data_IF_550088075307
#
_entry.id   IF_550088075307
#
_cell.length_a   1.000
_cell.length_b   1.000
_cell.length_c   1.000
_cell.angle_alpha   90.00
_cell.angle_beta   90.00
_cell.angle_gamma   90.00
#
_symmetry.space_group_name_H-M   'P 1'
#
loop_
_entity.id
_entity.type
_entity.pdbx_description
1 polymer ?
#
# COMPACT_ATOMS: atom_id res chain seq x y z
N UNK A 1 -16.24 0.55 8.42
CA UNK A 1 -15.91 0.15 6.80
C UNK A 1 -14.30 0.10 6.94
N UNK A 2 -13.57 -1.11 6.64
CA UNK A 2 -12.54 -1.27 6.29
C UNK A 2 -12.08 -0.56 4.89
N UNK A 3 -10.80 -0.42 5.40
CA UNK A 3 -10.45 0.96 3.72
C UNK A 3 -10.14 -0.44 2.77
N UNK A 4 -10.67 -0.63 1.84
CA UNK A 4 -10.54 -1.43 0.56
C UNK A 4 -9.82 -0.82 0.10
N UNK A 5 -8.39 -1.88 -0.50
CA UNK A 5 -7.47 -1.81 -1.65
C UNK A 5 -7.68 -2.37 -2.89
N UNK A 6 -7.98 -2.23 -4.09
CA UNK A 6 -7.90 -2.95 -5.20
C UNK A 6 -6.64 -3.25 -5.81
N UNK A 7 -6.93 -4.22 -5.89
CA UNK A 7 -5.48 -4.72 -6.49
C UNK A 7 -5.41 -5.55 -8.24
N UNK A 8 -5.32 -5.86 -9.01
CA UNK A 8 -5.28 -6.84 -10.47
C UNK A 8 -4.59 -7.61 -10.03
N UNK A 9 -4.40 -9.04 -10.31
CA UNK A 9 -4.01 -10.27 -10.98
C UNK A 9 -4.40 -10.61 -12.40
N UNK A 10 -3.41 -11.69 -12.71
CA UNK A 10 -4.18 -12.16 -14.55
C UNK A 10 -5.38 -12.45 -14.40
N UNK A 11 -6.29 -13.02 -13.57
CA UNK A 11 -8.10 -13.28 -13.49
C UNK A 11 -8.38 -11.87 -13.67
N UNK A 12 -8.03 -10.80 -13.37
CA UNK A 12 -8.79 -9.02 -12.81
C UNK A 12 -8.86 -8.61 -11.52
N UNK A 13 -9.37 -7.76 -11.52
CA UNK A 13 -9.57 -6.58 -10.19
C UNK A 13 -10.10 -8.06 -9.47
N UNK A 14 -9.43 -7.41 -8.05
CA UNK A 14 -9.79 -7.87 -6.84
C UNK A 14 -9.63 -6.76 -5.50
N UNK A 15 -10.09 -6.88 -4.52
CA UNK A 15 -10.48 -6.13 -3.72
C UNK A 15 -9.84 -6.73 -2.22
N UNK A 16 -8.53 -6.30 -1.57
CA UNK A 16 -7.93 -6.21 0.07
C UNK A 16 -8.68 -6.12 0.89
N UNK A 17 -8.95 -5.90 2.55
CA UNK A 17 -8.84 -5.24 3.28
C UNK A 17 -7.66 -4.90 4.54
N UNK A 18 -7.47 -4.49 4.94
CA UNK A 18 -6.47 -3.68 5.70
C UNK A 18 -7.08 -4.57 7.03
N UNK A 19 -6.28 -5.73 7.64
CA UNK A 19 -6.56 -6.17 8.86
C UNK A 19 -6.48 -5.29 9.70
N UNK A 20 -5.53 -4.18 10.21
CA UNK A 20 -5.63 -2.81 11.47
C UNK A 20 -7.16 -2.34 11.20
N UNK A 21 -8.08 -2.30 10.17
CA UNK A 21 -8.98 -1.50 10.39
C UNK A 21 -10.18 -2.64 10.44
N UNK A 22 -10.11 -3.90 9.74
CA UNK A 22 -11.07 -4.88 10.81
C UNK A 22 -10.95 -4.93 12.58
N UNK A 23 -9.88 -4.50 12.95
CA UNK A 23 -9.42 -4.71 14.12
C UNK A 23 -9.78 -3.82 14.88
N UNK A 24 -10.24 -2.18 14.35
CA UNK A 24 -11.23 -1.35 14.73
C UNK A 24 -12.34 -1.14 15.01
N UNK A 25 -13.17 -2.08 14.65
CA UNK A 25 -14.26 -2.46 14.59
C UNK A 25 -14.84 -3.31 15.69
N UNK A 26 -15.45 -2.78 16.46
CA UNK A 26 -15.78 -3.44 17.76
C UNK A 26 -17.13 -4.89 17.65
N UNK A 27 -16.69 -5.96 18.42
CA UNK A 27 -17.36 -7.21 17.82
C UNK A 27 -19.00 -6.94 18.28
N UNK A 28 -19.54 -6.94 17.63
CA UNK A 28 -21.08 -6.39 17.32
C UNK A 28 -21.83 -8.15 17.93
N UNK A 29 -22.86 -8.30 18.55
CA UNK A 29 -23.93 -9.09 18.50
C UNK A 29 -24.34 -9.30 17.28
N UNK A 30 -24.19 -10.20 16.14
CA UNK A 30 -24.32 -11.07 15.02
C UNK A 30 -25.86 -9.78 14.48
N UNK A 31 -25.95 -9.46 13.71
CA UNK A 31 -27.42 -8.35 12.76
C UNK A 31 -27.50 -8.98 12.05
N UNK A 32 -28.76 -9.13 12.50
CA UNK A 32 -29.98 -10.01 11.36
C UNK A 32 -31.23 -10.90 12.09
N UNK A 33 -32.20 -11.18 11.50
CA UNK A 33 -32.69 -12.41 11.84
C UNK A 33 -32.44 -13.42 12.36
N UNK A 34 -33.36 -14.18 13.70
CA UNK A 34 -32.72 -15.11 14.23
C UNK A 34 -32.53 -16.45 13.40
N UNK A 35 -32.74 -16.83 12.23
CA UNK A 35 -31.97 -17.83 11.47
C UNK A 35 -31.33 -17.29 10.87
N UNK A 36 -30.88 -15.94 10.49
CA UNK A 36 -29.61 -15.22 9.21
C UNK A 36 -28.43 -15.95 10.71
N UNK A 37 -28.60 -15.00 11.90
CA UNK A 37 -27.71 -14.88 13.37
C UNK A 37 -27.35 -16.88 13.17
N UNK A 38 -28.27 -17.77 13.41
CA UNK A 38 -28.33 -18.80 13.82
C UNK A 38 -27.18 -19.35 12.13
N UNK A 39 -27.57 -19.42 11.05
CA UNK A 39 -26.63 -20.04 10.40
C UNK A 39 -25.21 -19.16 9.80
N UNK A 40 -25.04 -18.02 10.13
CA UNK A 40 -23.65 -17.16 10.02
C UNK A 40 -22.80 -17.27 11.46
N UNK A 41 -23.19 -17.90 12.52
CA UNK A 41 -22.88 -18.73 14.08
C UNK A 41 -22.31 -19.69 13.34
N UNK A 42 -22.90 -20.60 13.07
CA UNK A 42 -22.47 -21.78 12.15
C UNK A 42 -21.63 -21.79 11.61
N UNK A 43 -21.94 -20.51 10.47
CA UNK A 43 -20.30 -20.51 9.80
C UNK A 43 -19.19 -20.06 9.97
N UNK A 44 -19.14 -19.21 10.74
CA UNK A 44 -17.84 -18.54 10.97
C UNK A 44 -17.32 -19.53 12.62
N UNK A 45 -18.05 -20.29 13.11
CA UNK A 45 -17.61 -21.49 13.97
C UNK A 45 -16.67 -22.25 12.94
N UNK A 46 -17.52 -22.85 11.61
CA UNK A 46 -16.85 -24.13 10.50
C UNK A 46 -15.63 -23.21 10.72
N UNK A 47 -15.82 -21.98 10.12
CA UNK A 47 -14.29 -21.02 9.76
C UNK A 47 -12.87 -21.41 10.73
N UNK A 48 -13.43 -21.20 11.90
CA UNK A 48 -12.32 -20.81 13.49
C UNK A 48 -12.01 -22.00 13.57
N UNK A 49 -13.04 -23.11 13.10
CA UNK A 49 -12.53 -25.02 13.40
C UNK A 49 -11.26 -25.08 12.26
N UNK A 50 -11.43 -24.49 10.88
CA UNK A 50 -10.39 -25.09 9.78
C UNK A 50 -9.47 -24.09 9.79
N UNK A 51 -9.35 -22.70 10.14
CA UNK A 51 -8.23 -21.80 10.26
C UNK A 51 -8.19 -21.47 11.75
N UNK A 52 -7.20 -22.05 12.67
CA UNK A 52 -6.79 -21.82 13.88
C UNK A 52 -6.23 -20.58 14.20
N UNK A 53 -6.72 -20.01 14.83
CA UNK A 53 -5.75 -18.39 15.36
C UNK A 53 -6.78 -17.62 14.20
N UNK A 54 -7.51 -18.08 13.22
CA UNK A 54 -8.55 -16.78 12.66
C UNK A 54 -9.27 -15.88 13.57
N UNK A 55 -9.14 -14.61 13.20
CA UNK A 55 -10.35 -13.75 13.86
C UNK A 55 -11.11 -13.84 12.60
N UNK A 56 -12.83 -13.49 13.38
CA UNK A 56 -13.70 -13.27 11.81
C UNK A 56 -14.55 -12.35 12.64
N UNK A 57 -14.57 -11.00 11.82
CA UNK A 57 -15.09 -9.31 12.18
C UNK A 57 -15.93 -8.80 11.59
N UNK A 58 -17.43 -8.14 11.69
CA UNK A 58 -18.15 -7.57 10.54
C UNK A 58 -17.26 -6.33 10.04
N UNK A 59 -17.83 -5.53 8.69
CA UNK A 59 -17.13 -4.91 7.96
C UNK A 59 -17.57 -3.22 8.87
N UNK A 60 -18.58 -3.29 9.47
CA UNK A 60 -19.41 -2.02 10.32
C UNK A 60 -19.87 -2.24 11.71
N UNK A 61 -20.03 -1.34 12.34
CA UNK A 61 -20.58 -1.39 13.89
C UNK A 61 -21.79 -1.74 14.23
N UNK A 62 -22.58 -1.20 13.09
CA UNK A 62 -24.03 -1.59 13.35
C UNK A 62 -25.11 -1.09 11.74
N UNK A 63 -26.23 -1.64 11.34
CA UNK A 63 -26.90 -1.31 10.54
C UNK A 63 -27.06 -1.48 9.06
N UNK A 64 -26.04 -1.80 8.48
CA UNK A 64 -25.90 -2.74 7.42
C UNK A 64 -26.68 -3.77 6.79
N UNK A 65 -27.72 -3.55 5.81
CA UNK A 65 -28.80 -4.62 5.48
C UNK A 65 -27.52 -5.86 4.69
N UNK A 66 -26.54 -5.59 4.14
CA UNK A 66 -25.27 -6.29 3.36
C UNK A 66 -24.10 -6.19 4.69
N UNK A 67 -24.43 -7.15 5.32
CA UNK A 67 -22.94 -6.63 6.66
C UNK A 67 -21.92 -8.49 6.84
N UNK A 68 -21.24 -8.00 6.07
CA UNK A 68 -20.20 -9.29 5.61
C UNK A 68 -18.81 -8.95 6.98
N UNK A 69 -18.54 -10.18 6.81
CA UNK A 69 -17.43 -10.36 7.97
C UNK A 69 -16.03 -11.18 7.68
N UNK A 70 -15.21 -9.90 7.91
CA UNK A 70 -13.64 -10.48 6.91
C UNK A 70 -13.25 -11.17 8.30
N UNK A 71 -12.50 -12.26 7.32
CA UNK A 71 -11.67 -13.51 7.88
C UNK A 71 -10.32 -13.02 7.41
N UNK A 72 -9.18 -13.25 8.88
CA UNK A 72 -7.97 -12.91 8.81
C UNK A 72 -7.21 -13.44 10.07
N UNK A 73 -6.13 -13.11 9.60
CA UNK A 73 -5.21 -13.70 11.06
C UNK A 73 -4.77 -12.20 11.47
N UNK A 74 -4.60 -12.38 12.92
CA UNK A 74 -3.76 -10.80 13.69
C UNK A 74 -3.13 -10.06 12.95
N UNK A 75 -1.77 -11.22 12.59
CA UNK A 75 -0.65 -10.63 12.42
C UNK A 75 -0.17 -10.71 10.70
N UNK A 76 -1.60 -10.80 10.29
CA UNK A 76 -1.55 -10.37 8.58
C UNK A 76 -1.54 -8.96 8.51
N UNK A 77 -1.09 -8.58 7.17
CA UNK A 77 -1.23 -7.03 6.48
C UNK A 77 -2.92 -6.99 6.01
N UNK A 78 -3.36 -8.09 5.50
CA UNK A 78 -3.85 -7.93 4.75
C UNK A 78 -4.94 -9.54 4.93
N UNK A 79 -6.72 -9.18 4.94
CA UNK A 79 -7.55 -10.41 5.07
C UNK A 79 -7.52 -11.22 4.09
N UNK A 80 -8.00 -12.53 4.63
CA UNK A 80 -7.83 -13.69 3.66
C UNK A 80 -9.41 -13.67 2.57
N UNK A 81 -10.41 -12.46 2.65
CA UNK A 81 -11.24 -12.56 2.30
C UNK A 81 -12.85 -12.17 3.02
N UNK A 82 -13.49 -12.56 3.21
CA UNK A 82 -15.07 -12.22 3.59
C UNK A 82 -16.23 -13.08 3.47
N UNK A 83 -16.89 -13.58 4.30
CA UNK A 83 -17.87 -14.56 4.20
C UNK A 83 -19.55 -13.34 4.73
N UNK A 84 -20.44 -13.66 4.50
CA UNK A 84 -21.83 -13.03 4.29
C UNK A 84 -23.02 -14.87 4.58
N UNK A 85 -24.25 -14.29 5.27
CA UNK A 85 -25.32 -15.48 5.01
C UNK A 85 -25.97 -14.22 5.08
N UNK A 86 -26.81 -14.89 3.63
CA UNK A 86 -27.80 -13.84 3.38
C UNK A 86 -29.40 -14.72 2.74
N UNK A 87 -30.28 -14.30 2.42
CA UNK A 87 -31.73 -14.93 2.02
C UNK A 87 -31.33 -14.69 0.42
N UNK A 88 -32.01 -15.29 -0.43
CA UNK A 88 -32.02 -15.62 -1.57
C UNK A 88 -33.07 -15.59 -2.21
N UNK A 89 -33.93 -14.96 -2.30
CA UNK A 89 -35.27 -14.14 -2.57
C UNK A 89 -36.22 -15.08 -3.65
N UNK A 90 -35.05 -15.48 -4.96
CA UNK A 90 -35.53 -16.00 -5.92
C UNK A 90 -35.58 -17.16 -5.57
N UNK A 91 -34.81 -17.97 -5.03
CA UNK A 91 -34.82 -19.00 -4.51
C UNK A 91 -34.98 -19.88 -3.16
N UNK A 92 -36.21 -18.76 -2.39
CA UNK A 92 -36.57 -19.06 -1.38
C UNK A 92 -35.62 -19.97 0.43
N UNK A 93 -34.15 -19.44 0.02
CA UNK A 93 -33.19 -20.07 0.70
C UNK A 93 -32.32 -19.26 0.62
N UNK A 94 -31.61 -19.59 2.24
CA UNK A 94 -30.66 -18.71 2.36
C UNK A 94 -29.12 -19.39 2.10
N UNK A 95 -28.33 -18.53 1.58
CA UNK A 95 -27.31 -18.40 0.91
C UNK A 95 -25.96 -18.26 1.60
N UNK A 96 -25.27 -18.71 1.38
CA UNK A 96 -23.49 -18.53 2.27
C UNK A 96 -22.55 -18.06 1.09
N UNK A 97 -22.03 -16.92 1.10
CA UNK A 97 -21.05 -16.25 0.24
C UNK A 97 -19.85 -16.54 0.92
N UNK A 98 -18.73 -16.68 -0.11
CA UNK A 98 -17.60 -16.44 -0.08
C UNK A 98 -16.62 -15.92 -0.75
N UNK A 99 -16.20 -14.90 -0.57
CA UNK A 99 -15.29 -13.82 -1.33
C UNK A 99 -13.88 -13.79 -0.94
N UNK A 100 -13.04 -14.08 -2.01
CA UNK A 100 -11.45 -14.15 -2.06
C UNK A 100 -11.24 -13.51 -3.18
N UNK A 101 -9.70 -12.88 -3.18
CA UNK A 101 -8.62 -13.14 -4.51
C UNK A 101 -8.84 -14.53 -5.19
N UNK A 102 -8.77 -15.38 -5.24
CA UNK A 102 -8.18 -16.62 -5.10
C UNK A 102 -9.60 -17.28 -5.96
N UNK A 103 -10.74 -16.58 -6.09
CA UNK A 103 -12.11 -16.88 -6.75
C UNK A 103 -12.23 -16.44 -7.92
N UNK A 104 -12.16 -17.22 -8.81
CA UNK A 104 -12.63 -17.51 -10.40
C UNK A 104 -14.33 -17.65 -10.27
N UNK A 105 -15.38 -16.77 -10.71
CA UNK A 105 -16.57 -17.52 -11.14
C UNK A 105 -17.14 -17.83 -12.35
N UNK A 106 -16.49 -16.96 -13.37
CA UNK A 106 -16.33 -16.72 -14.73
C UNK A 106 -17.96 -16.86 -15.08
N UNK A 107 -18.74 -15.90 -13.98
CA UNK A 107 -20.13 -15.66 -14.41
C UNK A 107 -20.69 -14.33 -14.42
N UNK A 108 -19.69 -13.63 -14.02
CA UNK A 108 -19.75 -12.00 -14.05
C UNK A 108 -18.25 -11.32 -14.49
N UNK A 109 -18.61 -9.81 -15.03
CA UNK A 109 -17.16 -9.86 -15.42
C UNK A 109 -16.32 -9.22 -14.52
N UNK A 110 -14.62 -9.38 -14.69
CA UNK A 110 -13.74 -9.48 -14.03
C UNK A 110 -13.31 -8.34 -13.43
N UNK A 111 -14.07 -7.55 -13.62
CA UNK A 111 -13.92 -6.02 -12.76
C UNK A 111 -15.36 -5.90 -11.67
N UNK A 112 -16.03 -6.74 -11.58
CA UNK A 112 -17.12 -6.67 -10.78
C UNK A 112 -16.31 -7.83 -9.36
N UNK A 113 -16.99 -7.35 -8.28
CA UNK A 113 -16.81 -8.14 -6.74
C UNK A 113 -17.63 -9.15 -6.84
N UNK A 114 -18.64 -9.47 -7.51
CA UNK A 114 -19.06 -10.55 -7.62
C UNK A 114 -18.55 -11.97 -8.55
N UNK A 115 -17.51 -11.35 -9.46
CA UNK A 115 -16.39 -12.49 -10.09
C UNK A 115 -16.01 -12.80 -9.12
N UNK A 116 -15.04 -12.56 -7.75
CA UNK A 116 -14.74 -13.00 -6.67
C UNK A 116 -15.34 -13.43 -5.65
N UNK A 117 -16.46 -13.96 -6.15
CA UNK A 117 -17.80 -14.34 -4.76
C UNK A 117 -18.02 -15.80 -5.23
N UNK A 118 -17.78 -16.79 -4.61
CA UNK A 118 -18.80 -17.94 -4.78
C UNK A 118 -19.96 -18.18 -3.81
N UNK A 119 -21.29 -18.46 -3.85
CA UNK A 119 -22.47 -18.55 -3.53
C UNK A 119 -22.60 -19.70 -4.19
N UNK A 120 -23.56 -20.28 -2.64
CA UNK A 120 -24.26 -21.89 -2.40
C UNK A 120 -25.05 -21.86 -1.37
N UNK A 121 -26.43 -22.81 -1.32
CA UNK A 121 -27.04 -22.43 -0.26
C UNK A 121 -27.10 -23.95 0.60
N UNK A 122 -25.95 -24.53 -0.07
CA UNK A 122 -25.47 -25.90 1.18
C UNK A 122 -24.36 -25.67 1.77
N UNK A 123 -24.64 -25.82 3.09
CA UNK A 123 -23.50 -25.98 4.40
C UNK A 123 -22.59 -26.61 3.87
N UNK A 124 -22.49 -27.72 4.10
CA UNK A 124 -21.08 -28.62 2.97
C UNK A 124 -20.30 -27.67 2.23
N UNK A 125 -20.89 -27.49 1.21
CA UNK A 125 -20.78 -26.59 -0.30
C UNK A 125 -19.85 -25.26 0.25
N UNK A 126 -20.57 -24.72 1.74
CA UNK A 126 -19.71 -23.06 1.89
C UNK A 126 -18.46 -23.64 2.46
N UNK A 127 -18.78 -24.79 3.49
CA UNK A 127 -17.39 -24.57 4.67
C UNK A 127 -15.92 -25.54 3.12
N UNK A 128 -16.33 -25.63 2.18
CA UNK A 128 -15.26 -26.27 1.12
C UNK A 128 -15.15 -25.28 0.54
N UNK A 129 -15.53 -24.49 0.56
CA UNK A 129 -15.28 -23.05 -0.35
C UNK A 129 -14.28 -21.88 0.30
N UNK A 130 -15.11 -21.89 1.68
CA UNK A 130 -14.05 -21.28 2.63
C UNK A 130 -12.93 -21.77 2.86
N UNK A 131 -12.57 -22.85 2.92
CA UNK A 131 -11.43 -23.78 2.87
C UNK A 131 -10.36 -23.70 1.92
N UNK A 132 -10.77 -24.12 0.75
CA UNK A 132 -10.46 -23.99 -0.51
C UNK A 132 -9.87 -22.17 -1.14
N UNK A 133 -10.88 -21.38 -0.52
CA UNK A 133 -10.37 -20.14 -1.43
C UNK A 133 -9.46 -19.14 -0.02
N UNK A 134 -9.73 -19.02 0.93
CA UNK A 134 -10.19 -18.52 2.15
C UNK A 134 -8.14 -18.30 1.81
N UNK A 135 -7.54 -17.83 1.57
CA UNK A 135 -5.82 -17.83 1.83
C UNK A 135 -5.33 -16.92 2.20
N UNK A 136 -4.21 -16.83 3.41
CA UNK A 136 -3.65 -15.71 3.51
C UNK A 136 -2.59 -15.05 2.24
N UNK A 137 -2.57 -13.70 2.02
CA UNK A 137 -1.81 -13.02 1.17
C UNK A 137 -0.43 -13.22 1.18
N UNK A 138 0.20 -14.16 0.00
CA UNK A 138 1.56 -14.06 0.13
C UNK A 138 2.54 -12.87 -0.20
N UNK A 139 3.54 -12.91 0.23
CA UNK A 139 4.09 -11.23 0.41
C UNK A 139 4.30 -10.67 -0.85
N UNK A 140 4.72 -11.58 -1.66
CA UNK A 140 4.32 -10.59 -3.63
C UNK A 140 3.05 -9.83 -3.91
N UNK A 141 1.70 -10.42 -3.12
CA UNK A 141 0.50 -10.35 -3.12
C UNK A 141 0.45 -8.54 -1.87
N UNK A 142 0.99 -9.02 -1.17
CA UNK A 142 0.91 -7.97 -0.20
C UNK A 142 1.59 -7.03 -0.84
N UNK A 143 3.04 -7.02 -1.62
CA UNK A 143 3.76 -5.68 -2.03
C UNK A 143 2.54 -5.08 -3.32
N UNK A 144 2.21 -6.06 -4.36
CA UNK A 144 1.35 -5.25 -5.06
C UNK A 144 0.51 -4.32 -4.68
N UNK A 145 -0.56 -5.13 -3.26
CA UNK A 145 -1.56 -3.99 -3.14
C UNK A 145 -0.88 -3.23 -2.33
N UNK A 146 0.15 -2.45 -2.09
CA UNK A 146 0.80 -1.60 -0.79
C UNK A 146 1.46 -0.94 -1.96
N UNK A 147 2.51 -1.21 -2.92
CA UNK A 147 3.85 -0.55 -3.97
C UNK A 147 3.13 0.82 -4.19
N UNK A 148 1.56 1.07 -4.14
CA UNK A 148 1.24 2.24 -5.11
C UNK A 148 1.11 3.51 -3.65
N UNK A 149 1.08 3.34 -2.61
CA UNK A 149 1.23 4.10 -1.16
C UNK A 149 2.40 4.73 -1.28
N UNK A 150 3.63 3.34 -1.14
CA UNK A 150 5.26 4.16 -1.64
C UNK A 150 5.24 4.91 -2.57
N UNK A 151 4.73 4.54 -3.96
CA UNK A 151 5.37 5.46 -5.10
C UNK A 151 4.55 6.88 -4.77
N UNK A 152 3.63 6.67 -4.43
CA UNK A 152 2.62 8.23 -4.38
C UNK A 152 3.68 9.21 -2.81
N UNK A 153 3.63 8.26 -1.72
CA UNK A 153 4.56 9.21 -1.05
C UNK A 153 6.25 9.70 -1.56
N UNK A 154 6.22 9.17 -2.55
CA UNK A 154 8.29 9.05 -3.34
C UNK A 154 7.71 10.23 -4.32
N UNK A 155 6.38 10.36 -4.95
CA UNK A 155 6.39 11.21 -5.81
C UNK A 155 5.37 12.70 -4.86
N UNK A 156 5.60 12.88 -4.14
CA UNK A 156 4.94 13.77 -3.52
C UNK A 156 5.91 14.16 -2.80
N UNK A 157 7.23 13.75 -2.19
CA UNK A 157 8.56 14.01 -1.90
C UNK A 157 9.25 14.77 -3.25
N UNK A 158 9.34 14.24 -4.33
CA UNK A 158 9.41 14.91 -5.68
C UNK A 158 8.58 15.74 -5.71
N UNK A 159 7.56 16.03 -5.96
CA UNK A 159 7.43 17.18 -6.49
C UNK A 159 6.96 18.32 -5.42
N UNK A 160 7.23 18.41 -4.34
CA UNK A 160 7.82 19.03 -3.43
C UNK A 160 8.98 19.32 -3.35
N UNK A 161 10.26 18.97 -3.52
CA UNK A 161 10.84 19.60 -4.31
C UNK A 161 11.42 20.34 -5.38
N UNK A 162 10.70 19.87 -6.18
CA UNK A 162 10.14 20.96 -7.34
C UNK A 162 9.33 21.86 -7.27
N UNK A 163 8.63 22.15 -6.69
CA UNK A 163 7.41 23.16 -6.24
C UNK A 163 8.55 24.10 -5.87
N UNK A 164 9.45 23.91 -4.86
CA UNK A 164 10.49 24.86 -4.08
C UNK A 164 10.98 25.32 -5.06
N UNK A 165 12.06 24.66 -6.00
CA UNK A 165 12.74 24.90 -7.25
C UNK A 165 11.73 26.03 -8.04
N UNK A 166 10.54 25.72 -8.53
CA UNK A 166 9.42 26.41 -9.86
C UNK A 166 9.46 27.79 -8.95
N UNK A 167 9.21 27.77 -7.36
CA UNK A 167 9.04 28.82 -6.75
C UNK A 167 10.44 30.54 -6.48
N UNK A 168 11.28 29.24 -6.45
CA UNK A 168 13.07 30.24 -6.42
C UNK A 168 13.17 30.59 -7.81
N UNK A 169 12.96 29.84 -8.82
CA UNK A 169 12.99 30.22 -10.40
C UNK A 169 11.86 31.81 -10.68
N UNK A 170 10.79 31.19 -10.12
CA UNK A 170 9.72 32.27 -10.12
C UNK A 170 9.96 33.97 -10.01
N UNK A 171 10.71 33.76 -8.66
CA UNK A 171 11.08 34.70 -7.96
C UNK A 171 12.30 35.35 -8.85
N UNK A 172 13.49 35.09 -9.16
CA UNK A 172 14.43 35.42 -10.03
C UNK A 172 14.00 35.76 -11.18
N UNK A 173 13.28 35.12 -11.95
CA UNK A 173 13.04 35.66 -13.69
C UNK A 173 11.57 35.81 -13.92
N UNK A 174 10.75 36.19 -12.97
CA UNK A 174 9.36 36.50 -12.99
C UNK A 174 8.48 35.59 -13.99
N UNK A 175 8.94 34.21 -14.25
CA UNK A 175 8.31 33.37 -15.39
C UNK A 175 8.12 32.03 -14.56
N UNK A 176 7.59 31.44 -14.83
CA UNK A 176 7.35 29.92 -14.43
C UNK A 176 8.22 28.93 -14.48
N UNK A 177 8.95 28.13 -14.02
CA UNK A 177 10.05 26.82 -13.93
C UNK A 177 9.07 26.05 -15.43
N UNK A 178 10.19 25.81 -16.13
CA UNK A 178 10.46 24.56 -16.81
C UNK A 178 11.83 24.16 -17.30
N UNK A 179 11.41 22.96 -17.51
CA UNK A 179 13.30 22.41 -18.01
C UNK A 179 13.87 23.19 -18.79
N UNK A 180 13.15 23.48 -19.98
CA UNK A 180 13.96 24.13 -21.50
C UNK A 180 14.59 25.42 -21.37
N UNK A 181 13.52 25.90 -20.58
CA UNK A 181 14.05 27.52 -19.98
C UNK A 181 15.19 27.23 -19.26
N UNK A 182 15.44 26.33 -17.82
CA UNK A 182 16.62 26.13 -17.25
C UNK A 182 17.93 26.30 -18.16
N UNK A 183 17.77 25.32 -18.52
CA UNK A 183 19.04 24.66 -20.02
C UNK A 183 19.19 25.39 -20.69
N UNK A 184 18.16 26.54 -21.25
CA UNK A 184 18.59 27.71 -21.97
C UNK A 184 18.91 28.60 -21.19
N UNK A 185 18.64 28.93 -19.74
CA UNK A 185 19.57 29.81 -19.29
C UNK A 185 20.88 29.68 -18.35
N UNK A 186 21.00 28.08 -18.29
CA UNK A 186 22.09 27.61 -17.48
C UNK A 186 23.03 28.52 -17.60
N UNK A 187 23.61 29.17 -19.15
CA UNK A 187 25.06 29.54 -18.91
C UNK A 187 25.58 31.19 -18.67
N UNK A 188 24.42 31.77 -18.53
CA UNK A 188 24.56 32.95 -17.55
C UNK A 188 23.97 32.78 -16.03
N UNK A 189 22.64 31.87 -15.93
CA UNK A 189 22.74 31.29 -14.42
C UNK A 189 24.35 31.63 -13.48
N UNK A 190 25.20 30.45 -14.52
CA UNK A 190 26.10 30.28 -13.98
C UNK A 190 27.25 31.48 -13.70
N UNK A 191 27.23 32.60 -14.73
CA UNK A 191 27.96 33.82 -14.68
C UNK A 191 27.40 34.21 -13.50
N UNK A 192 26.03 34.52 -13.04
CA UNK A 192 25.60 35.21 -11.75
C UNK A 192 25.59 34.38 -10.93
N UNK A 193 26.00 33.19 -10.96
CA UNK A 193 26.58 32.63 -9.79
C UNK A 193 27.30 32.86 -9.49
N UNK A 194 28.99 32.87 -10.05
CA UNK A 194 30.23 33.21 -9.92
C UNK A 194 30.25 34.94 -9.44
N UNK A 195 29.28 35.42 -10.73
CA UNK A 195 29.84 36.90 -9.46
C UNK A 195 28.99 36.90 -7.96
N UNK A 196 28.24 36.24 -7.74
CA UNK A 196 27.64 35.88 -6.53
C UNK A 196 28.87 35.46 -5.49
N UNK A 197 29.11 34.37 -6.30
CA UNK A 197 30.54 33.98 -5.02
C UNK A 197 32.03 34.71 -5.32
N UNK A 198 32.04 35.62 -6.05
CA UNK A 198 33.03 36.71 -6.19
C UNK A 198 32.77 37.78 -4.96
N UNK A 199 31.75 37.61 -4.50
CA UNK A 199 31.55 38.84 -3.85
C UNK A 199 30.96 40.26 -4.43
N UNK A 200 30.53 40.03 -5.74
CA UNK A 200 29.94 41.00 -6.41
C UNK A 200 28.86 41.98 -5.92
N UNK A 201 28.87 43.03 -5.87
CA UNK A 201 27.79 43.78 -5.68
C UNK A 201 26.33 43.91 -6.76
N UNK A 202 25.16 43.57 -7.02
CA UNK A 202 24.01 43.91 -7.17
C UNK A 202 23.49 45.28 -6.90
N UNK A 203 22.92 45.67 -8.12
CA UNK A 203 22.42 46.55 -7.90
C UNK A 203 20.87 46.73 -7.24
N UNK A 204 20.30 45.45 -7.72
CA UNK A 204 19.18 45.24 -7.26
C UNK A 204 19.42 43.93 -5.38
N UNK A 205 19.55 44.39 -4.45
CA UNK A 205 19.61 43.72 -3.01
C UNK A 205 18.76 42.23 -2.85
N UNK A 206 17.71 42.19 -3.73
CA UNK A 206 17.37 40.59 -3.71
C UNK A 206 17.74 39.89 -4.64
N UNK A 207 18.35 40.24 -5.47
CA UNK A 207 19.14 39.23 -6.13
C UNK A 207 19.89 38.22 -5.78
N UNK A 208 21.12 38.31 -4.89
CA UNK A 208 21.82 37.14 -3.93
C UNK A 208 20.53 36.84 -3.16
N UNK A 209 20.34 37.64 -2.34
CA UNK A 209 18.91 36.27 -2.01
C UNK A 209 18.54 35.05 -2.47
N UNK A 210 17.86 35.80 -3.79
CA UNK A 210 17.04 34.71 -4.76
C UNK A 210 17.58 33.84 -5.52
N UNK A 211 19.14 34.11 -5.99
CA UNK A 211 20.20 33.22 -6.41
C UNK A 211 20.65 32.52 -5.18
N UNK A 212 20.98 32.33 -4.16
CA UNK A 212 21.53 31.80 -3.30
C UNK A 212 19.96 30.63 -3.06
N UNK A 213 18.67 31.20 -3.20
CA UNK A 213 17.25 30.15 -2.67
C UNK A 213 17.65 29.53 -3.91
N UNK A 214 17.47 29.88 -4.75
CA UNK A 214 17.72 29.24 -6.44
C UNK A 214 18.51 28.22 -6.23
N UNK A 215 19.99 28.20 -6.26
CA UNK A 215 20.44 27.38 -6.40
C UNK A 215 20.89 26.03 -5.26
N UNK A 216 20.14 26.62 -3.85
CA UNK A 216 20.05 25.50 -3.13
C UNK A 216 18.50 24.34 -3.31
N UNK A 217 17.66 25.26 -4.01
CA UNK A 217 16.71 24.38 -4.23
C UNK A 217 16.68 23.57 -6.07
N UNK A 218 17.65 24.27 -6.48
CA UNK A 218 18.16 23.32 -7.05
C UNK A 218 19.01 21.96 -7.33
N UNK A 219 19.74 21.68 -6.25
CA UNK A 219 19.96 21.13 -5.17
C UNK A 219 19.26 19.70 -4.92
N UNK A 220 18.58 20.64 -4.09
CA UNK A 220 17.41 19.92 -3.36
C UNK A 220 16.64 19.19 -4.40
N UNK A 221 16.10 19.81 -5.56
CA UNK A 221 15.38 19.00 -6.44
C UNK A 221 16.06 18.22 -7.26
N UNK A 222 17.31 18.04 -7.59
CA UNK A 222 18.33 17.28 -8.08
C UNK A 222 18.70 16.12 -7.34
N UNK A 223 18.96 16.17 -6.37
CA UNK A 223 19.06 15.06 -5.19
C UNK A 223 17.66 14.53 -5.30
N UNK A 224 16.81 15.01 -4.86
CA UNK A 224 15.59 14.21 -4.58
C UNK A 224 14.57 13.56 -5.76
N UNK A 225 15.39 13.57 -6.76
CA UNK A 225 14.83 13.31 -8.37
C UNK A 225 15.89 11.98 -8.44
N UNK A 226 17.21 11.81 -8.16
CA UNK A 226 18.22 11.15 -7.88
C UNK A 226 18.21 10.03 -6.82
N UNK A 227 17.38 10.34 -5.75
CA UNK A 227 17.10 9.43 -4.56
C UNK A 227 15.76 8.81 -4.69
N UNK A 228 14.99 9.14 -5.96
CA UNK A 228 13.66 8.62 -6.16
C UNK A 228 13.86 7.58 -7.17
N UNK A 229 15.08 7.35 -8.16
CA UNK A 229 15.17 6.67 -8.92
C UNK A 229 16.08 5.43 -8.18
N UNK A 230 16.34 5.56 -7.01
CA UNK A 230 17.04 4.40 -6.10
C UNK A 230 15.76 3.30 -6.51
N UNK A 231 16.33 1.99 -6.75
CA UNK A 231 16.00 1.11 -6.76
C UNK A 231 15.63 0.20 -4.83
N UNK A 232 14.62 -0.04 -4.74
CA UNK A 232 13.81 -0.44 -3.90
C UNK A 232 13.65 -2.07 -3.43
N UNK A 233 13.65 -2.30 -2.34
CA UNK A 233 12.97 -3.72 -1.79
C UNK A 233 12.07 -3.48 -1.02
N UNK A 234 10.88 -4.24 -0.90
CA UNK A 234 9.93 -4.25 0.04
C UNK A 234 10.01 -5.46 0.95
N UNK A 235 10.04 -5.03 2.27
CA UNK A 235 10.68 -6.08 3.41
C UNK A 235 9.31 -6.17 4.33
N UNK A 236 9.04 -7.12 4.74
CA UNK A 236 7.82 -7.91 5.29
C UNK A 236 8.78 -8.89 6.40
N UNK A 237 8.53 -8.14 7.96
CA UNK A 237 9.31 -9.00 9.07
C UNK A 237 7.64 -9.10 10.19
N UNK A 238 8.18 -10.22 10.23
CA UNK A 238 6.74 -11.04 11.38
C UNK A 238 7.96 -12.49 11.82
N UNK A 239 7.09 -12.65 13.56
CA UNK A 239 7.65 -13.85 13.85
C UNK A 239 7.58 -15.31 12.92
N UNK A 240 8.33 -15.71 13.20
CA UNK A 240 8.28 -17.71 12.95
C UNK A 240 9.10 -18.45 13.44
N UNK A 241 8.38 -19.05 14.40
CA UNK A 241 8.76 -20.13 15.41
C UNK A 241 10.36 -19.63 16.44
N UNK A 242 9.50 -18.70 16.80
CA UNK A 242 10.23 -17.95 17.94
C UNK A 242 11.45 -17.32 17.04
N UNK A 243 11.80 -16.65 16.20
CA UNK A 243 12.79 -16.15 15.34
C UNK A 243 11.60 -14.80 14.45
N UNK A 244 12.94 -13.96 14.30
CA UNK A 244 12.17 -13.05 13.27
C UNK A 244 12.85 -13.29 11.91
N UNK A 245 11.98 -13.48 11.01
CA UNK A 245 11.85 -13.97 9.72
C UNK A 245 11.50 -12.37 8.93
N UNK A 246 11.97 -12.55 7.77
CA UNK A 246 12.27 -10.95 6.74
C UNK A 246 11.93 -11.86 5.45
N UNK A 247 10.82 -11.58 5.04
CA UNK A 247 10.47 -12.08 3.45
C UNK A 247 11.03 -10.19 2.91
N UNK A 248 11.55 -10.97 1.60
CA UNK A 248 12.25 -9.33 1.20
C UNK A 248 11.74 -9.57 -0.68
N UNK A 249 11.33 -8.77 -0.70
CA UNK A 249 10.89 -8.33 -2.69
C UNK A 249 11.33 -7.39 -3.11
N UNK A 250 12.38 -7.56 -4.44
CA UNK A 250 12.62 -6.55 -4.99
C UNK A 250 11.70 -5.90 -5.85
N UNK A 251 11.12 -4.38 -5.86
CA UNK A 251 10.32 -3.90 -6.10
C UNK A 251 11.15 -2.97 -7.45
N UNK A 252 12.87 -2.70 -7.41
CA UNK A 252 13.20 -1.58 -8.67
C UNK A 252 12.84 -0.11 -8.02
N UNK A 253 12.95 0.41 -9.51
CA UNK A 253 12.77 1.84 -9.22
C UNK A 253 11.01 1.95 -9.15
N UNK A 254 10.87 2.18 -7.90
CA UNK A 254 9.68 2.95 -7.81
C UNK A 254 9.18 4.42 -8.35
N UNK A 255 9.77 5.27 -8.99
CA UNK A 255 9.77 6.36 -9.51
C UNK A 255 8.85 5.98 -11.05
N UNK A 256 9.67 5.25 -11.47
CA UNK A 256 9.27 4.37 -12.47
C UNK A 256 8.68 3.76 -12.80
N UNK A 257 7.95 3.02 -11.68
CA UNK A 257 7.05 1.84 -11.39
C UNK A 257 6.67 0.87 -12.63
N UNK A 258 7.02 -0.53 -13.01
CA UNK A 258 6.59 -1.28 -13.55
C UNK A 258 5.73 -2.13 -13.07
N UNK A 259 4.31 -1.88 -13.92
CA UNK A 259 3.15 -2.47 -13.17
C UNK A 259 3.62 -4.04 -13.29
N UNK A 260 4.22 -4.73 -14.24
CA UNK A 260 3.82 -5.52 -15.00
C UNK A 260 5.09 -6.71 -14.45
N UNK A 261 5.76 -6.08 -13.40
CA UNK A 261 6.91 -6.94 -12.99
C UNK A 261 6.38 -8.04 -11.88
N UNK A 262 6.98 -9.36 -12.18
CA UNK A 262 6.82 -10.45 -11.46
C UNK A 262 7.55 -10.31 -10.02
N UNK A 263 6.75 -10.26 -9.03
CA UNK A 263 7.40 -10.03 -7.98
C UNK A 263 7.81 -11.10 -7.31
N UNK A 264 8.98 -11.60 -7.00
CA UNK A 264 9.36 -12.53 -6.29
C UNK A 264 10.25 -12.04 -5.03
N UNK A 265 10.21 -13.35 -4.02
CA UNK A 265 10.46 -12.67 -2.28
C UNK A 265 11.15 -13.74 -1.81
N UNK A 266 12.08 -13.55 -1.06
CA UNK A 266 13.21 -14.44 -0.03
C UNK A 266 12.93 -14.48 1.18
N UNK A 267 12.80 -15.22 1.96
CA UNK A 267 12.93 -15.55 3.33
C UNK A 267 14.12 -15.26 3.80
N UNK A 268 14.58 -14.55 4.75
CA UNK A 268 15.71 -14.21 5.49
C UNK A 268 15.18 -14.18 6.71
N UNK A 269 16.58 -15.15 7.82
CA UNK A 269 16.13 -15.12 9.11
C UNK A 269 17.67 -14.46 9.93
N UNK A 270 18.56 -14.28 9.33
CA UNK A 270 19.58 -13.64 9.90
C UNK A 270 20.71 -12.70 8.61
N UNK A 271 21.11 -13.11 7.86
CA UNK A 271 21.78 -12.41 6.39
C UNK A 271 20.86 -11.72 5.58
N UNK A 272 20.51 -10.66 6.01
CA UNK A 272 19.54 -9.52 5.01
C UNK A 272 20.72 -9.02 4.31
N UNK A 273 20.28 -8.51 2.79
CA UNK A 273 20.64 -7.96 2.03
C UNK A 273 21.59 -6.47 2.82
N UNK A 274 22.73 -5.79 2.45
CA UNK A 274 23.50 -5.01 2.48
C UNK A 274 22.33 -3.71 2.90
N UNK A 275 22.36 -2.94 4.15
CA UNK A 275 22.25 -1.74 4.63
C UNK A 275 20.74 -1.95 4.58
N UNK A 276 19.97 -3.32 4.09
CA UNK A 276 18.50 -3.27 4.83
C UNK A 276 18.22 -2.96 6.29
N UNK A 277 19.28 -3.23 7.06
CA UNK A 277 18.60 -3.90 8.49
C UNK A 277 18.92 -2.47 9.30
N UNK A 278 20.10 -1.59 8.56
CA UNK A 278 20.38 -0.01 8.99
C UNK A 278 19.02 1.00 8.69
N UNK A 279 18.54 0.42 7.66
CA UNK A 279 17.46 1.30 7.21
C UNK A 279 15.96 1.27 7.30
N UNK A 280 15.98 -0.41 7.98
CA UNK A 280 14.40 -0.92 8.72
C UNK A 280 14.43 -0.03 10.25
N UNK A 281 15.53 0.03 10.93
CA UNK A 281 15.90 0.61 12.22
C UNK A 281 15.32 2.06 12.31
N UNK A 282 16.13 2.56 11.44
CA UNK A 282 15.36 3.77 11.35
C UNK A 282 14.04 4.13 11.09
N UNK A 283 13.20 3.15 10.02
CA UNK A 283 11.87 3.32 9.48
C UNK A 283 11.18 2.71 10.46
N UNK A 284 11.79 2.19 11.39
CA UNK A 284 10.87 1.69 12.68
C UNK A 284 10.48 2.50 13.61
N UNK A 285 11.45 4.33 13.96
CA UNK A 285 11.01 4.84 14.70
C UNK A 285 10.22 6.24 14.04
N UNK A 286 9.81 5.97 12.88
CA UNK A 286 9.08 6.93 12.21
C UNK A 286 7.90 6.60 12.34
N UNK A 287 7.44 7.28 11.72
CA UNK A 287 5.47 7.51 11.45
C UNK A 287 5.72 6.37 10.52
N UNK A 288 4.03 5.74 10.69
CA UNK A 288 3.58 4.89 9.59
C UNK A 288 2.73 6.07 8.10
N UNK A 289 3.39 5.94 7.22
CA UNK A 289 2.99 6.93 6.41
C UNK A 289 4.33 7.74 5.56
N UNK A 290 5.23 7.60 7.12
CA UNK A 290 6.55 8.58 6.20
C UNK A 290 7.84 7.78 5.27
N UNK A 291 8.14 8.96 4.83
CA UNK A 291 9.25 8.64 3.65
C UNK A 291 10.16 9.28 3.65
N UNK A 292 11.33 8.85 3.79
CA UNK A 292 12.27 9.05 4.11
C UNK A 292 13.26 9.39 3.26
N UNK A 293 13.76 10.08 2.33
CA UNK A 293 15.03 10.22 1.52
C UNK A 293 16.08 9.43 1.62
N UNK A 294 16.95 8.83 1.05
CA UNK A 294 17.61 7.11 0.70
C UNK A 294 17.89 6.62 1.93
N UNK A 295 16.30 6.03 3.06
CA UNK A 295 15.91 5.32 3.59
C UNK A 295 14.97 4.57 3.17
N UNK A 296 14.05 5.20 2.76
CA UNK A 296 12.54 4.22 2.27
C UNK A 296 11.65 4.84 3.09
N UNK A 297 10.41 4.39 2.59
CA UNK A 297 8.47 4.32 3.55
C UNK A 297 8.33 3.67 4.60
N UNK A 298 7.52 3.59 5.68
CA UNK A 298 7.07 2.66 6.65
C UNK A 298 5.76 2.83 6.34
N UNK A 299 5.09 1.46 5.57
CA UNK A 299 3.86 1.38 5.16
C UNK A 299 2.80 0.80 6.38
N UNK A 300 3.34 0.03 7.41
CA UNK A 300 2.61 -0.54 8.41
C UNK A 300 3.47 -0.62 9.35
N UNK A 301 3.19 -1.45 10.70
CA UNK A 301 4.21 -1.65 11.61
C UNK A 301 5.05 -2.95 10.94
N UNK A 302 4.48 -3.69 10.10
CA UNK A 302 5.17 -5.01 9.62
C UNK A 302 5.68 -4.80 8.20
N UNK A 303 4.91 -3.87 7.57
CA UNK A 303 5.85 -3.99 6.01
C UNK A 303 6.88 -2.51 5.66
N UNK A 304 7.83 -2.76 4.96
CA UNK A 304 8.56 -1.59 4.91
C UNK A 304 8.81 -1.39 3.32
N UNK A 305 9.51 -0.44 2.79
CA UNK A 305 9.67 -0.21 1.68
C UNK A 305 11.10 0.67 1.89
N UNK A 306 12.46 -0.37 1.70
CA UNK A 306 13.69 0.70 2.07
C UNK A 306 14.31 0.68 0.29
N UNK A 307 15.54 1.54 -0.04
CA UNK A 307 16.28 1.83 -0.37
C UNK A 307 17.38 1.20 -1.22
N UNK A 308 18.04 1.07 -1.93
CA UNK A 308 18.89 0.11 -2.08
C UNK A 308 20.39 0.92 -2.67
#
# INVERSE_FOLDING_TARGET
MAESHYSYNDEGKYCLYMVADAQKIALPSPVGNATNRYELNWFINEIKKAFRGCEVRPDHENNARDMVYHVYYPEDEYTMGWIDVGFCHTNEKMVYRVYSRDITNNKHSNYSSEFRTKITALQGQAKQNAKKYLRRCTHSEVVLASRTKCRSALMHAVDGSQDKHCTAWTRLFGARWDKTNEEAATPILNEMYMLLDSGHEFLDKTVPDNLTSLRVAKEVKDQSKADAEMPMHAVRVYERLGKQAFDVCPVGDMHNMDRARLLEFDTYYDDLPDGVLGKLSTLSICGVGDYIPQVGYRHSEALFYVTQ
#
